data_IF_117577897934
#
_entry.id   IF_117577897934
#
_cell.length_a   1.000
_cell.length_b   1.000
_cell.length_c   1.000
_cell.angle_alpha   90.00
_cell.angle_beta   90.00
_cell.angle_gamma   90.00
#
_symmetry.space_group_name_H-M   'P 1'
#
loop_
_entity.id
_entity.type
_entity.pdbx_description
1 polymer ?
#
# COMPACT_ATOMS: atom_id res chain seq x y z
N UNK A 1 -13.16 -14.73 -3.79
CA UNK A 1 -12.35 -14.51 -2.42
C UNK A 1 -12.31 -13.36 -1.71
N UNK A 2 -12.95 -13.39 -0.34
CA UNK A 2 -13.24 -12.12 0.34
C UNK A 2 -11.62 -11.46 0.37
N UNK A 3 -12.39 -9.79 -0.09
CA UNK A 3 -11.11 -8.66 -0.28
C UNK A 3 -9.90 -9.06 1.24
N UNK A 4 -8.73 -8.19 -0.10
CA UNK A 4 -7.57 -8.35 0.55
C UNK A 4 -7.44 -7.00 2.10
N UNK A 5 -7.35 -7.86 3.05
CA UNK A 5 -6.96 -7.17 4.39
C UNK A 5 -5.15 -6.90 4.18
N UNK A 6 -5.03 -5.38 3.95
CA UNK A 6 -3.88 -5.23 3.52
C UNK A 6 -3.20 -5.45 5.27
N UNK A 7 -2.66 -5.86 4.38
CA UNK A 7 -1.43 -6.76 5.84
C UNK A 7 0.15 -6.10 5.90
N UNK A 8 0.54 -6.61 6.76
CA UNK A 8 2.38 -6.43 6.83
C UNK A 8 2.58 -7.45 6.06
N UNK A 9 3.85 -6.90 4.86
CA UNK A 9 4.27 -7.42 4.06
C UNK A 9 3.63 -7.88 2.42
N UNK A 10 2.79 -7.63 2.55
CA UNK A 10 1.41 -7.08 1.35
C UNK A 10 1.91 -5.63 0.56
N UNK A 11 1.95 -5.88 -0.82
CA UNK A 11 2.44 -4.59 -2.02
C UNK A 11 1.05 -4.21 -2.20
N UNK A 12 1.05 -2.62 -2.17
CA UNK A 12 0.13 -1.90 -2.46
C UNK A 12 0.45 -0.78 -3.84
N UNK A 13 -0.55 -0.36 -4.25
CA UNK A 13 -0.44 1.02 -5.17
C UNK A 13 -0.90 1.74 -4.63
N UNK A 14 -0.30 2.90 -4.28
CA UNK A 14 -1.15 4.54 -3.68
C UNK A 14 -0.28 5.74 -4.89
N UNK A 15 -1.06 6.16 -5.46
CA UNK A 15 -0.88 7.65 -5.98
C UNK A 15 0.18 6.89 -7.30
N UNK A 16 -0.29 5.84 -7.82
CA UNK A 16 0.72 5.20 -9.19
C UNK A 16 2.20 4.36 -8.52
N UNK A 17 2.37 4.97 -7.08
CA UNK A 17 3.72 4.37 -6.98
C UNK A 17 3.29 3.12 -5.97
N UNK A 18 4.24 2.43 -5.98
CA UNK A 18 4.39 0.57 -5.40
C UNK A 18 5.14 1.28 -4.36
N UNK A 19 4.27 0.17 -2.87
CA UNK A 19 5.18 0.00 -1.42
C UNK A 19 4.77 -0.44 -1.31
N UNK A 20 5.42 -1.58 -0.35
CA UNK A 20 5.60 -2.43 0.60
C UNK A 20 5.01 -2.32 2.08
N UNK A 21 3.71 -3.07 2.54
CA UNK A 21 3.16 -2.94 3.68
C UNK A 21 4.12 -2.60 4.93
N UNK A 22 4.41 -1.89 5.59
CA UNK A 22 5.67 -2.41 6.64
C UNK A 22 4.60 -2.54 8.28
N UNK A 23 3.23 -1.96 8.58
CA UNK A 23 2.41 -1.54 9.50
C UNK A 23 0.90 -1.18 8.89
N UNK A 24 0.50 -2.05 9.81
CA UNK A 24 -1.63 -1.67 9.58
C UNK A 24 -1.96 -1.20 11.33
N UNK A 25 -2.40 -0.28 11.00
CA UNK A 25 -3.03 0.64 12.42
C UNK A 25 -4.52 0.86 12.50
N UNK A 26 -5.71 0.11 13.41
CA UNK A 26 -6.87 0.58 13.49
C UNK A 26 -7.17 1.85 13.64
N UNK A 27 -7.53 2.70 13.15
CA UNK A 27 -8.14 4.01 13.45
C UNK A 27 -9.78 4.29 13.64
N UNK A 28 -10.19 5.33 14.26
CA UNK A 28 -11.57 5.09 14.14
C UNK A 28 -12.44 5.78 12.74
N UNK A 29 -11.44 6.03 12.07
CA UNK A 29 -11.89 6.28 10.63
C UNK A 29 -11.58 5.81 9.45
N UNK A 30 -10.71 4.74 9.87
CA UNK A 30 -10.15 3.48 8.98
C UNK A 30 -9.18 3.08 9.69
N UNK A 31 -8.04 2.43 8.62
CA UNK A 31 -6.85 1.95 8.97
C UNK A 31 -5.78 2.93 8.38
N UNK A 32 -4.73 2.80 9.22
CA UNK A 32 -3.77 3.72 8.54
C UNK A 32 -2.56 2.57 8.37
N UNK A 33 -1.82 2.36 7.08
CA UNK A 33 -0.85 2.04 6.33
C UNK A 33 0.14 2.66 6.33
N UNK A 34 1.46 2.39 7.44
CA UNK A 34 2.88 2.60 7.14
C UNK A 34 3.33 1.73 5.77
N UNK A 35 3.79 2.16 4.79
CA UNK A 35 4.41 1.29 3.77
C UNK A 35 6.06 2.12 3.27
N UNK A 36 6.81 1.01 3.05
CA UNK A 36 7.96 1.59 2.46
C UNK A 36 8.37 1.87 0.70
N UNK A 37 8.29 2.27 0.28
CA UNK A 37 8.36 2.61 -1.00
C UNK A 37 9.05 1.44 -2.02
N UNK A 38 8.90 0.97 -2.73
CA UNK A 38 9.27 -0.19 -3.72
C UNK A 38 9.53 0.70 -5.19
N UNK A 39 8.97 1.57 -5.93
CA UNK A 39 9.33 2.16 -7.16
C UNK A 39 10.48 2.77 -6.93
N UNK A 40 11.09 3.22 -7.86
CA UNK A 40 12.31 4.37 -7.79
C UNK A 40 12.05 5.70 -7.55
N UNK A 41 10.73 5.95 -7.42
CA UNK A 41 10.49 7.43 -7.26
C UNK A 41 10.54 7.71 -5.87
N UNK A 42 10.24 6.70 -4.50
CA UNK A 42 9.38 6.27 -3.74
C UNK A 42 10.58 6.09 -2.72
N UNK A 43 11.53 5.29 -3.45
CA UNK A 43 12.79 4.62 -2.85
C UNK A 43 13.44 4.95 -1.62
N UNK A 44 13.63 3.88 -0.96
CA UNK A 44 13.84 4.58 0.37
C UNK A 44 13.11 5.71 1.80
N UNK A 45 11.90 5.67 0.61
CA UNK A 45 10.86 6.58 1.49
C UNK A 45 10.11 5.94 2.34
N UNK A 46 9.68 6.35 3.46
CA UNK A 46 8.40 5.84 4.24
C UNK A 46 7.24 6.75 3.97
N UNK A 47 6.14 6.28 3.94
CA UNK A 47 4.87 7.22 4.16
C UNK A 47 3.93 6.62 4.91
N UNK A 48 3.13 7.10 5.31
CA UNK A 48 1.85 6.84 6.35
C UNK A 48 0.54 7.51 5.30
N UNK A 49 -0.30 6.23 5.10
CA UNK A 49 -1.56 6.63 4.00
C UNK A 49 -2.46 6.32 5.16
N UNK A 50 -3.39 6.95 5.05
CA UNK A 50 -5.19 7.19 5.72
C UNK A 50 -5.62 6.11 4.32
N UNK A 51 -6.36 5.48 4.66
CA UNK A 51 -7.24 4.18 3.50
C UNK A 51 -8.87 5.64 3.50
N UNK A 52 -8.87 6.43 4.14
CA UNK A 52 -10.16 7.20 4.00
C UNK A 52 -9.86 8.52 3.34
N UNK A 53 -8.42 8.58 2.78
CA UNK A 53 -8.05 10.04 2.03
C UNK A 53 -6.88 9.37 1.34
N UNK A 54 -6.31 7.62 1.08
CA UNK A 54 -5.62 7.76 0.15
C UNK A 54 -6.54 6.39 -0.50
N UNK A 55 -6.62 6.41 -1.74
CA UNK A 55 -6.87 4.69 -2.75
C UNK A 55 -5.40 4.34 -2.69
N UNK A 56 -5.41 2.96 -1.75
CA UNK A 56 -4.41 2.00 -1.48
C UNK A 56 -5.05 0.90 -2.03
N UNK A 57 -4.65 0.37 -3.06
CA UNK A 57 -5.20 -1.21 -3.80
C UNK A 57 -3.95 -1.52 -2.98
N UNK A 58 -4.38 -3.29 -3.33
CA UNK A 58 -3.53 -4.42 -3.15
C UNK A 58 -2.74 -4.61 -4.73
N UNK A 59 -1.12 -4.39 -4.30
CA UNK A 59 0.05 -4.82 -5.48
C UNK A 59 -0.85 -6.43 -6.22
N UNK A 60 -1.35 -6.75 -7.42
CA UNK A 60 -1.30 -8.27 -7.86
C UNK A 60 0.08 -8.84 -8.30
N UNK A 61 0.62 -9.76 -7.91
CA UNK A 61 2.18 -10.17 -8.22
C UNK A 61 1.95 -10.67 -9.74
N UNK A 62 0.71 -11.04 -9.81
CA UNK A 62 0.19 -11.95 -11.10
C UNK A 62 -0.10 -10.77 -12.13
N UNK A 63 -0.18 -9.29 -12.00
CA UNK A 63 -0.90 -8.66 -12.98
C UNK A 63 0.66 -8.02 -13.47
N UNK A 64 0.64 -8.29 -15.11
CA UNK A 64 2.25 -7.93 -15.42
C UNK A 64 2.15 -6.32 -15.29
N UNK A 65 3.23 -5.80 -15.12
CA UNK A 65 3.25 -4.42 -15.11
C UNK A 65 3.14 -4.01 -16.72
N UNK A 66 1.99 -3.02 -16.62
CA UNK A 66 1.22 -2.65 -18.04
C UNK A 66 1.82 -1.01 -18.16
N UNK A 67 3.37 -1.30 -18.18
CA UNK A 67 4.23 -0.53 -19.04
C UNK A 67 4.17 -0.36 -20.22
#
# INVERSE_FOLDING_TARGET
MPADTIAPGSGVVVRDEEWLVAATEEMADGPLITAQGLSELVRETEERFYTRLDAVHPLDPAEPASW
#
